data_IF_502371667146
#
_entry.id   IF_502371667146
#
_cell.length_a   1.000
_cell.length_b   1.000
_cell.length_c   1.000
_cell.angle_alpha   90.00
_cell.angle_beta   90.00
_cell.angle_gamma   90.00
#
_symmetry.space_group_name_H-M   'P 1'
#
loop_
_entity.id
_entity.type
_entity.pdbx_description
1 polymer ?
#
# COMPACT_ATOMS: atom_id res chain seq x y z
N UNK A 1 0.31 -0.56 -1.13
CA UNK A 1 0.76 -0.29 -2.37
C UNK A 1 0.03 -0.89 -3.89
N UNK A 2 -0.31 -0.58 -4.38
CA UNK A 2 -1.21 -1.55 -5.47
C UNK A 2 0.06 -0.37 -6.82
N UNK A 3 0.21 -2.05 -7.43
CA UNK A 3 0.94 -1.33 -9.14
C UNK A 3 -0.57 -1.65 -10.32
N UNK A 4 -0.58 -0.97 -10.94
CA UNK A 4 -1.69 -1.25 -12.12
C UNK A 4 -1.09 -1.56 -13.28
N UNK A 5 -1.82 -2.29 -14.30
CA UNK A 5 -1.05 -2.25 -15.18
C UNK A 5 -1.07 -1.28 -16.16
N UNK A 6 0.48 -0.74 -16.82
CA UNK A 6 0.59 0.29 -17.66
C UNK A 6 0.20 0.09 -19.34
N UNK A 7 -0.48 -0.91 -19.80
CA UNK A 7 -1.20 -1.11 -21.00
C UNK A 7 -2.57 -0.61 -21.20
N UNK A 8 -3.07 0.01 -19.46
CA UNK A 8 -4.13 0.60 -19.37
C UNK A 8 -3.95 2.00 -20.06
N UNK A 9 -5.38 2.72 -20.35
CA UNK A 9 -5.59 4.51 -20.38
C UNK A 9 -5.68 5.14 -19.21
N UNK A 10 -5.09 6.02 -18.38
CA UNK A 10 -4.63 6.25 -17.66
C UNK A 10 -6.38 6.41 -16.94
N UNK A 11 -7.27 6.93 -17.60
CA UNK A 11 -8.98 6.88 -17.17
C UNK A 11 -8.94 5.83 -16.38
N UNK A 12 -8.42 4.33 -17.39
CA UNK A 12 -8.86 3.15 -16.81
C UNK A 12 -8.51 2.76 -16.01
N UNK A 13 -7.30 3.20 -14.91
CA UNK A 13 -7.15 2.95 -13.71
C UNK A 13 -8.09 3.36 -12.59
N UNK A 14 -8.87 4.65 -12.99
CA UNK A 14 -10.36 4.81 -11.92
C UNK A 14 -11.18 3.63 -11.10
N UNK A 15 -11.16 2.84 -12.39
CA UNK A 15 -12.29 1.93 -11.63
C UNK A 15 -11.79 1.08 -11.17
N UNK A 16 -10.42 0.17 -11.42
CA UNK A 16 -9.58 -0.59 -10.42
C UNK A 16 -9.10 0.06 -8.90
N UNK A 17 -9.14 0.73 -9.07
CA UNK A 17 -8.77 1.98 -7.65
C UNK A 17 -10.11 2.23 -7.27
N UNK A 18 -11.13 2.82 -7.17
CA UNK A 18 -12.29 2.68 -7.07
C UNK A 18 -12.88 1.49 -6.15
N UNK A 19 -12.81 0.00 -6.92
CA UNK A 19 -12.85 -0.59 -6.67
C UNK A 19 -12.28 -1.46 -4.84
N UNK A 20 -10.96 -1.14 -5.55
CA UNK A 20 -9.76 -1.52 -4.26
C UNK A 20 -10.48 -0.64 -2.97
N UNK A 21 -10.42 1.02 -3.39
CA UNK A 21 -11.09 1.09 -2.37
C UNK A 21 -12.59 1.11 -1.28
N UNK A 22 -13.73 1.06 -2.42
CA UNK A 22 -14.44 0.17 -1.78
C UNK A 22 -14.54 -1.11 -1.15
N UNK A 23 -13.50 -2.16 -1.91
CA UNK A 23 -13.21 -3.18 -0.81
C UNK A 23 -12.41 -2.83 0.65
N UNK A 24 -12.05 -1.81 0.43
CA UNK A 24 -11.26 -0.93 1.84
C UNK A 24 -12.56 -1.01 2.72
N UNK A 25 -13.75 -0.14 2.40
CA UNK A 25 -14.39 0.56 2.80
C UNK A 25 -15.89 -0.72 3.64
N UNK A 26 -15.56 -1.77 2.86
CA UNK A 26 -16.40 -2.66 2.97
C UNK A 26 -15.96 -3.56 4.28
N UNK A 27 -14.58 -2.89 4.43
CA UNK A 27 -13.67 -3.68 5.81
C UNK A 27 -13.97 -2.50 6.92
N UNK A 28 -14.67 -1.48 6.88
CA UNK A 28 -14.69 -0.47 8.01
C UNK A 28 -13.73 0.59 8.31
N UNK A 29 -12.67 0.45 7.12
CA UNK A 29 -11.98 1.28 6.99
C UNK A 29 -11.72 2.75 6.21
N UNK A 30 -11.77 3.36 6.66
CA UNK A 30 -12.02 5.09 6.11
C UNK A 30 -10.43 5.54 5.57
N UNK A 31 -10.73 5.59 4.25
CA UNK A 31 -9.22 6.24 3.29
C UNK A 31 -9.70 7.45 3.26
N UNK A 32 -8.98 8.17 4.15
CA UNK A 32 -8.53 9.86 3.91
C UNK A 32 -8.03 9.71 2.27
N UNK A 33 -8.98 10.51 1.55
CA UNK A 33 -8.34 10.53 0.52
C UNK A 33 -6.90 11.65 -0.11
N UNK A 34 -6.42 12.28 1.24
CA UNK A 34 -5.29 12.96 1.10
C UNK A 34 -4.25 11.94 0.91
N UNK A 35 -4.98 10.87 1.72
CA UNK A 35 -3.45 9.61 1.67
C UNK A 35 -3.37 8.63 0.54
N UNK A 36 -4.51 9.26 -0.25
CA UNK A 36 -4.09 8.55 -1.58
C UNK A 36 -3.28 9.29 -2.64
N UNK A 37 -2.09 8.82 -2.39
CA UNK A 37 -1.18 9.16 -3.39
C UNK A 37 -0.91 8.93 -4.54
N UNK A 38 -1.74 8.72 -5.35
CA UNK A 38 -1.56 8.22 -7.30
C UNK A 38 -0.23 9.16 -7.68
N UNK A 39 0.68 7.71 -8.40
CA UNK A 39 1.88 7.94 -8.79
C UNK A 39 1.67 7.90 -10.38
N UNK A 40 1.89 8.91 -11.40
CA UNK A 40 2.27 8.86 -12.59
C UNK A 40 2.45 7.45 -13.01
N UNK A 41 2.48 7.09 -14.49
CA UNK A 41 2.82 6.16 -14.99
C UNK A 41 4.65 6.39 -15.11
N UNK A 42 4.94 4.81 -14.16
CA UNK A 42 7.00 4.89 -14.20
C UNK A 42 7.00 3.31 -14.92
N UNK A 43 8.49 3.46 -15.77
CA UNK A 43 8.90 2.17 -16.15
C UNK A 43 9.80 1.65 -15.12
N UNK A 44 9.39 -0.08 -15.15
CA UNK A 44 9.79 -0.99 -14.39
C UNK A 44 11.66 -1.28 -14.58
N UNK A 45 12.56 -1.43 -13.75
CA UNK A 45 13.78 -1.97 -14.00
C UNK A 45 13.93 -2.78 -14.93
N UNK A 46 12.43 -3.85 -14.66
CA UNK A 46 12.60 -4.99 -15.81
C UNK A 46 11.26 -5.56 -15.92
N UNK A 47 11.12 -6.42 -16.91
CA UNK A 47 9.61 -6.64 -17.37
C UNK A 47 9.18 -7.70 -16.80
N UNK A 48 7.36 -7.44 -15.96
CA UNK A 48 7.06 -8.31 -14.69
C UNK A 48 5.62 -8.28 -16.15
N UNK A 49 5.26 -9.67 -16.26
CA UNK A 49 4.12 -9.63 -16.69
C UNK A 49 4.17 -9.62 -18.23
N UNK A 50 4.92 -9.56 -19.20
CA UNK A 50 5.27 -8.64 -20.42
C UNK A 50 5.02 -6.81 -20.32
N UNK A 51 4.99 -6.34 -18.92
CA UNK A 51 4.95 -4.83 -19.00
C UNK A 51 6.02 -4.09 -18.89
N UNK A 52 6.37 -3.16 -19.45
CA UNK A 52 7.88 -2.71 -19.20
C UNK A 52 7.28 -1.14 -17.92
N UNK A 53 5.97 -1.36 -17.81
CA UNK A 53 5.33 0.04 -17.37
C UNK A 53 4.03 -0.34 -16.57
N UNK A 54 4.07 0.97 -15.37
CA UNK A 54 2.30 0.63 -14.61
C UNK A 54 2.83 2.11 -14.25
N UNK A 55 1.51 2.01 -13.33
CA UNK A 55 0.99 2.91 -12.32
C UNK A 55 0.77 2.83 -11.05
N UNK A 56 1.52 3.25 -10.50
CA UNK A 56 1.83 3.28 -8.29
C UNK A 56 0.41 4.03 -7.82
N UNK A 57 -0.01 3.23 -6.87
CA UNK A 57 -0.68 3.79 -5.90
C UNK A 57 -0.49 3.60 -5.08
N UNK A 58 -0.36 4.40 -3.87
CA UNK A 58 0.43 4.52 -2.34
C UNK A 58 -1.12 4.62 -1.78
N UNK A 59 -1.68 3.80 -0.74
CA UNK A 59 -3.12 4.06 0.00
C UNK A 59 -2.22 4.11 1.19
N UNK A 60 -2.42 4.55 1.92
CA UNK A 60 -1.75 4.68 3.84
C UNK A 60 -3.31 4.92 4.09
N UNK A 61 -3.55 3.77 5.04
CA UNK A 61 -4.88 4.04 6.15
C UNK A 61 -4.65 2.89 7.27
N UNK A 62 -5.21 3.33 8.42
CA UNK A 62 -5.53 2.64 9.65
C UNK A 62 -6.75 1.93 9.68
N UNK A 63 -6.04 0.75 10.87
CA UNK A 63 -7.32 -0.58 10.62
C UNK A 63 -7.24 -0.83 11.54
N UNK A 64 -8.02 -1.49 13.13
CA UNK A 64 -7.97 -1.97 14.08
C UNK A 64 -7.44 -3.38 13.64
N UNK A 65 -7.10 -3.69 12.42
CA UNK A 65 -6.81 -5.00 12.53
C UNK A 65 -7.34 -6.08 11.58
N UNK A 66 -8.38 -5.92 11.17
CA UNK A 66 -9.46 -6.80 10.97
C UNK A 66 -9.01 -7.76 9.72
N UNK A 67 -9.60 -8.53 8.86
CA UNK A 67 -9.00 -9.65 8.33
C UNK A 67 -8.96 -9.10 6.67
N UNK A 68 -7.77 -8.94 6.50
CA UNK A 68 -6.98 -8.14 5.50
C UNK A 68 -6.64 -9.18 4.24
N UNK A 69 -6.46 -10.29 4.69
CA UNK A 69 -5.78 -11.32 3.93
C UNK A 69 -7.46 -11.76 2.77
N UNK A 70 -8.89 -11.09 3.32
CA UNK A 70 -10.04 -11.58 1.90
C UNK A 70 -9.35 -10.00 0.77
N UNK A 71 -9.12 -8.66 1.43
CA UNK A 71 -8.50 -8.19 1.02
C UNK A 71 -7.59 -8.18 -0.35
N UNK A 72 -6.76 -8.99 0.13
CA UNK A 72 -4.88 -9.27 -0.49
C UNK A 72 -5.41 -10.25 -1.46
N UNK A 73 -6.53 -11.15 -0.76
CA UNK A 73 -6.90 -12.10 -1.99
C UNK A 73 -7.51 -11.37 -3.76
N UNK A 74 -8.35 -10.23 -3.28
CA UNK A 74 -9.44 -9.81 -3.95
C UNK A 74 -8.61 -9.01 -5.15
N UNK A 75 -7.27 -8.46 -4.26
CA UNK A 75 -6.14 -7.70 -4.86
C UNK A 75 -5.58 -8.92 -5.88
N UNK A 76 -5.25 -9.85 -5.59
CA UNK A 76 -4.44 -10.75 -6.33
C UNK A 76 -5.45 -11.70 -8.17
N UNK A 77 -6.49 -11.47 -7.44
CA UNK A 77 -7.68 -12.16 -7.82
C UNK A 77 -7.85 -10.77 -9.34
N UNK A 78 -7.68 -9.86 -9.27
CA UNK A 78 -7.84 -8.60 -10.25
C UNK A 78 -6.76 -8.26 -10.95
N UNK A 79 -7.48 -9.15 -12.59
CA UNK A 79 -6.32 -9.01 -13.86
C UNK A 79 -5.66 -7.88 -13.72
N UNK A 80 -6.64 -6.54 -13.54
CA UNK A 80 -5.48 -5.09 -13.70
C UNK A 80 -4.65 -4.94 -13.14
N UNK A 81 -4.18 -5.71 -11.43
CA UNK A 81 -3.36 -5.36 -10.95
C UNK A 81 -1.94 -6.33 -11.20
N UNK A 82 -0.73 -5.81 -11.37
CA UNK A 82 0.24 -5.78 -11.72
C UNK A 82 0.79 -7.19 -10.28
N UNK A 83 0.85 -6.38 -9.17
CA UNK A 83 1.70 -6.62 -8.15
C UNK A 83 0.91 -5.23 -6.91
N UNK A 84 0.75 -5.98 -5.84
CA UNK A 84 0.51 -5.58 -4.66
C UNK A 84 1.33 -5.67 -3.74
N UNK A 85 1.52 -4.72 -2.82
CA UNK A 85 2.45 -5.10 -1.53
C UNK A 85 1.36 -4.24 -0.46
N UNK A 86 1.27 -5.10 0.86
CA UNK A 86 1.08 -4.48 2.01
C UNK A 86 2.06 -4.54 2.95
N UNK A 87 2.37 -3.66 3.77
CA UNK A 87 2.89 -3.24 4.41
C UNK A 87 2.74 -2.47 6.11
N UNK A 88 2.60 -2.61 7.22
CA UNK A 88 2.76 -2.98 8.42
C UNK A 88 3.66 -1.51 8.73
N UNK A 89 2.97 -0.35 8.85
CA UNK A 89 4.22 0.98 9.19
C UNK A 89 4.41 0.57 10.50
N UNK A 90 5.96 0.65 10.66
CA UNK A 90 6.54 0.83 12.16
C UNK A 90 5.67 2.06 13.38
N UNK A 91 5.28 1.78 14.73
CA UNK A 91 4.62 2.83 15.36
C UNK A 91 5.55 4.06 15.10
N UNK A 92 6.63 4.39 14.99
CA UNK A 92 7.47 5.42 14.96
C UNK A 92 7.37 6.37 14.09
N UNK A 93 6.89 5.56 12.62
CA UNK A 93 6.85 6.30 10.96
C UNK A 93 5.15 7.24 10.79
N UNK A 94 4.49 6.04 11.34
CA UNK A 94 3.06 6.29 11.42
C UNK A 94 2.58 7.72 12.65
N UNK A 95 3.65 7.52 13.86
CA UNK A 95 3.59 8.79 14.45
C UNK A 95 4.06 9.71 13.74
N UNK A 96 5.26 9.87 12.76
CA UNK A 96 5.35 10.54 11.84
C UNK A 96 4.55 11.32 11.24
N UNK A 97 3.95 10.33 10.42
CA UNK A 97 2.65 10.59 9.79
C UNK A 97 1.57 10.93 9.79
N UNK A 98 1.01 11.23 11.18
CA UNK A 98 0.29 11.72 11.92
C UNK A 98 -1.08 10.55 11.65
N UNK A 99 -0.62 9.42 11.66
CA UNK A 99 -1.81 8.10 11.39
C UNK A 99 -2.18 7.91 12.92
N UNK A 100 -1.06 7.70 13.65
CA UNK A 100 -1.62 7.50 15.12
C UNK A 100 -0.64 8.99 16.02
N UNK A 101 -1.97 8.90 17.05
CA UNK A 101 -1.04 9.67 18.11
C UNK A 101 -0.15 9.08 19.15
N UNK A 102 0.88 9.47 19.20
CA UNK A 102 2.34 8.86 19.73
C UNK A 102 1.81 8.22 20.80
N UNK A 103 2.73 6.97 20.98
CA UNK A 103 2.84 6.17 22.15
C UNK A 103 3.98 6.59 22.63
N UNK A 104 3.87 7.26 24.01
CA UNK A 104 4.97 8.04 24.72
C UNK A 104 5.66 7.17 25.27
N UNK A 105 6.36 5.81 24.35
CA UNK A 105 7.17 5.28 25.11
C UNK A 105 8.61 5.22 23.30
N UNK A 106 9.64 5.46 23.33
CA UNK A 106 10.45 5.34 22.95
C UNK A 106 10.61 3.73 22.50
N UNK A 107 10.62 3.07 21.45
CA UNK A 107 10.70 1.63 21.33
C UNK A 107 12.07 1.75 21.13
N UNK A 108 13.48 1.06 22.20
CA UNK A 108 14.56 1.31 22.11
C UNK A 108 15.19 0.88 20.68
N UNK A 109 16.02 1.31 20.34
CA UNK A 109 16.90 1.38 18.96
C UNK A 109 17.73 0.11 18.99
N UNK A 110 17.60 -0.58 18.63
CA UNK A 110 18.27 -2.24 17.87
C UNK A 110 20.05 -1.58 18.18
N UNK A 111 20.48 -1.80 19.06
CA UNK A 111 21.89 -1.61 19.88
C UNK A 111 22.04 -3.21 20.46
N UNK A 112 23.28 -3.15 19.78
CA UNK A 112 23.80 -4.77 20.61
C UNK A 112 23.56 -6.03 20.10
N UNK A 113 23.84 -6.43 18.84
CA UNK A 113 24.95 -7.89 18.58
C UNK A 113 25.72 -7.59 17.17
N UNK A 114 26.97 -6.83 17.68
CA UNK A 114 28.16 -6.83 17.11
C UNK A 114 29.18 -6.07 17.53
N UNK A 115 29.70 -6.71 18.26
CA UNK A 115 30.57 -6.98 18.67
C UNK A 115 31.38 -7.65 19.80
N UNK A 116 32.46 -8.97 19.72
CA UNK A 116 33.44 -9.77 20.23
C UNK A 116 32.26 -11.16 20.98
N UNK A 117 32.92 -12.16 20.37
CA UNK A 117 34.38 -12.96 21.28
C UNK A 117 34.87 -14.04 19.91
#
# INVERSE_FOLDING_TARGET
>A
MIIFRGDLAEDAVDEPLRRALAGLEALGVDVDPERVNRWAKRRFAYEIDHLQEGYYVVIEFVTSGEDLSGFERSLRLADAVVRHKLIRLPAAEAARRGMLEAPDEPVPAATAAAEAV
#
